data_IF_667023268399
#
_entry.id   IF_667023268399
#
_cell.length_a   1.000
_cell.length_b   1.000
_cell.length_c   1.000
_cell.angle_alpha   90.00
_cell.angle_beta   90.00
_cell.angle_gamma   90.00
#
_symmetry.space_group_name_H-M   'P 1'
#
loop_
_entity.id
_entity.type
_entity.pdbx_description
1 polymer ?
#
# COMPACT_ATOMS: atom_id res chain seq x y z
N UNK A 1 27.17 0.00 -7.71
CA UNK A 1 25.64 -0.08 -7.08
C UNK A 1 25.21 -1.83 -7.41
N UNK A 2 25.14 -2.32 -6.27
CA UNK A 2 24.40 -3.40 -6.70
C UNK A 2 22.85 -3.10 -7.01
N UNK A 3 22.87 -3.43 -8.29
CA UNK A 3 21.40 -3.35 -8.88
C UNK A 3 20.51 -4.93 -8.23
N UNK A 4 19.92 -4.24 -7.57
CA UNK A 4 19.19 -5.75 -6.85
C UNK A 4 17.73 -6.25 -7.85
N UNK A 5 18.15 -7.55 -8.27
CA UNK A 5 17.75 -8.35 -9.34
C UNK A 5 16.18 -8.83 -8.26
N UNK A 6 15.15 -7.88 -9.02
CA UNK A 6 13.76 -8.68 -8.86
C UNK A 6 13.40 -9.47 -9.77
N UNK A 7 12.87 -10.31 -8.80
CA UNK A 7 12.17 -11.83 -9.51
C UNK A 7 10.74 -11.19 -9.84
N UNK A 8 10.96 -11.10 -11.66
CA UNK A 8 9.41 -10.64 -12.41
C UNK A 8 9.09 -11.92 -13.01
N UNK A 9 8.13 -12.15 -12.93
CA UNK A 9 6.88 -13.29 -12.91
C UNK A 9 5.53 -12.50 -13.25
N UNK A 10 5.23 -11.46 -12.69
CA UNK A 10 4.51 -10.61 -13.18
C UNK A 10 3.89 -10.31 -14.31
N UNK A 11 2.97 -9.86 -15.01
CA UNK A 11 2.71 -8.27 -16.21
C UNK A 11 3.35 -7.27 -15.14
N UNK A 12 3.85 -6.47 -15.23
CA UNK A 12 4.35 -5.13 -15.01
C UNK A 12 3.92 -4.22 -15.75
N UNK A 13 3.21 -2.91 -15.48
CA UNK A 13 2.53 -1.95 -15.84
C UNK A 13 3.24 -0.38 -15.56
N UNK A 14 3.14 0.28 -16.07
CA UNK A 14 4.08 1.69 -15.56
C UNK A 14 3.28 2.54 -15.63
N UNK A 15 2.32 3.04 -14.22
CA UNK A 15 1.11 3.88 -14.18
C UNK A 15 1.57 5.25 -14.80
N UNK A 16 2.53 5.71 -15.31
CA UNK A 16 2.93 6.94 -15.46
C UNK A 16 2.35 6.83 -17.10
N UNK A 17 2.43 6.04 -17.73
CA UNK A 17 2.32 5.71 -18.88
C UNK A 17 1.22 5.15 -18.80
N UNK A 18 0.42 4.51 -18.37
CA UNK A 18 -1.07 3.80 -18.21
C UNK A 18 -2.39 4.70 -18.44
N UNK A 19 -2.94 5.00 -19.21
CA UNK A 19 -4.62 5.49 -18.95
C UNK A 19 -5.65 4.85 -18.65
N UNK A 20 -6.09 4.82 -17.48
CA UNK A 20 -7.45 4.13 -17.79
C UNK A 20 -8.57 4.68 -18.27
N UNK A 21 -9.46 3.49 -18.04
CA UNK A 21 -10.47 3.48 -18.91
C UNK A 21 -11.46 2.92 -17.82
N UNK A 22 -12.93 3.18 -17.89
CA UNK A 22 -14.26 2.87 -16.91
C UNK A 22 -14.47 2.04 -16.48
N UNK A 23 -14.07 1.08 -17.13
CA UNK A 23 -13.75 -0.90 -16.81
C UNK A 23 -13.19 -0.83 -16.20
N UNK A 24 -12.07 -0.18 -15.90
CA UNK A 24 -10.79 -0.70 -15.21
C UNK A 24 -11.12 -1.02 -13.84
N UNK A 25 -10.61 -1.91 -12.95
CA UNK A 25 -10.49 -2.14 -11.46
C UNK A 25 -9.22 -2.57 -10.94
N UNK A 26 -8.97 -2.07 -9.97
CA UNK A 26 -7.75 -1.97 -9.25
C UNK A 26 -7.68 -2.13 -7.51
N UNK A 27 -6.84 -3.20 -6.97
CA UNK A 27 -6.43 -2.67 -5.82
C UNK A 27 -5.74 -2.19 -5.43
N UNK A 28 -5.87 -1.41 -4.47
CA UNK A 28 -4.76 -0.44 -4.12
C UNK A 28 -3.99 -1.01 -2.83
N UNK A 29 -2.63 -0.63 -2.71
CA UNK A 29 -1.63 -1.52 -1.54
C UNK A 29 -1.90 -0.31 -0.78
N UNK A 30 -1.55 -0.87 0.90
CA UNK A 30 -1.29 -0.04 1.57
C UNK A 30 -0.51 1.27 1.79
N UNK A 31 0.79 1.45 1.57
CA UNK A 31 1.64 1.94 1.13
C UNK A 31 0.92 3.05 -0.36
N UNK A 32 0.22 3.18 -1.08
CA UNK A 32 -0.33 4.19 -1.86
C UNK A 32 -1.24 4.69 -1.27
N UNK A 33 -2.45 3.79 -0.52
CA UNK A 33 -3.11 4.28 0.43
C UNK A 33 -2.74 5.32 1.05
N UNK A 34 -1.55 4.92 1.87
CA UNK A 34 -0.88 6.55 2.60
C UNK A 34 -0.25 7.62 2.31
N UNK A 35 0.36 7.74 0.84
CA UNK A 35 0.47 8.39 -0.01
C UNK A 35 -0.33 9.56 -0.43
N UNK A 36 -2.00 8.88 -0.82
CA UNK A 36 -2.81 9.29 -1.59
C UNK A 36 -3.69 10.09 -0.50
N UNK A 37 -3.84 9.51 0.95
CA UNK A 37 -4.90 10.21 2.06
C UNK A 37 -4.32 10.98 3.33
N UNK A 38 -2.81 10.25 3.33
CA UNK A 38 -2.33 10.95 4.53
C UNK A 38 -1.97 12.32 4.44
N UNK A 39 -2.01 13.22 5.27
CA UNK A 39 -1.78 14.40 5.34
C UNK A 39 0.27 14.74 5.33
N UNK A 40 0.80 13.62 6.46
CA UNK A 40 1.88 13.35 7.13
C UNK A 40 2.76 12.59 6.30
N UNK A 41 2.21 12.24 4.61
CA UNK A 41 2.79 11.34 4.06
C UNK A 41 4.24 12.32 3.36
N UNK A 42 4.23 13.22 3.22
CA UNK A 42 4.96 14.00 2.27
C UNK A 42 6.11 13.84 3.58
N UNK A 43 5.63 14.43 5.00
CA UNK A 43 7.10 14.50 5.89
C UNK A 43 7.87 13.16 6.40
N UNK A 44 7.33 12.11 5.96
CA UNK A 44 7.69 11.03 6.33
C UNK A 44 8.78 10.51 5.81
N UNK A 45 8.62 11.04 4.07
CA UNK A 45 9.47 9.99 3.26
C UNK A 45 11.16 10.70 2.85
N UNK A 46 11.76 10.01 2.64
CA UNK A 46 13.18 10.34 2.22
C UNK A 46 12.89 10.14 0.80
N UNK A 47 14.14 11.72 0.53
CA UNK A 47 13.78 12.36 -0.60
C UNK A 47 13.90 11.58 -2.12
N UNK A 48 14.46 10.17 -2.06
CA UNK A 48 14.35 9.58 -2.97
C UNK A 48 12.82 9.09 -3.26
N UNK A 49 11.75 8.94 -2.20
CA UNK A 49 10.44 8.76 -2.76
C UNK A 49 9.94 9.71 -2.32
N UNK A 50 10.03 10.80 -2.89
CA UNK A 50 9.15 12.46 -2.82
C UNK A 50 8.88 12.04 -4.78
N UNK A 51 8.57 11.71 -4.88
CA UNK A 51 8.20 11.49 -6.37
C UNK A 51 6.65 10.49 -5.94
N UNK A 52 7.15 9.56 -5.53
CA UNK A 52 6.02 8.68 -5.96
C UNK A 52 4.55 9.11 -4.95
N UNK A 53 4.65 10.29 -4.04
CA UNK A 53 3.62 11.20 -3.60
C UNK A 53 2.69 11.77 -4.39
N UNK A 54 3.60 11.94 -5.58
CA UNK A 54 2.98 12.52 -6.50
C UNK A 54 2.57 11.53 -8.06
N UNK A 55 3.33 11.01 -8.21
CA UNK A 55 3.00 9.69 -9.22
C UNK A 55 1.91 9.17 -8.41
N UNK A 56 1.35 8.54 -7.34
CA UNK A 56 0.25 7.64 -7.19
C UNK A 56 -1.12 8.64 -7.24
N UNK A 57 -1.08 9.25 -6.46
CA UNK A 57 -2.25 9.76 -6.22
C UNK A 57 -2.68 10.73 -7.84
N UNK A 58 -1.77 10.82 -8.46
CA UNK A 58 -2.26 11.31 -9.87
C UNK A 58 -2.55 10.33 -10.59
N UNK A 59 -2.16 9.26 -10.35
CA UNK A 59 -3.03 8.32 -11.37
C UNK A 59 -4.58 7.78 -10.38
N UNK A 60 -4.29 7.58 -9.13
CA UNK A 60 -5.70 7.28 -8.44
C UNK A 60 -6.92 8.51 -8.75
N UNK A 61 -6.03 9.42 -8.74
CA UNK A 61 -7.28 10.73 -9.62
C UNK A 61 -7.26 10.55 -10.87
N UNK A 62 -7.10 9.75 -12.09
CA UNK A 62 -6.98 9.54 -13.32
C UNK A 62 -8.33 8.33 -13.07
N UNK A 63 -7.76 7.49 -12.45
CA UNK A 63 -8.75 6.53 -12.31
C UNK A 63 -10.45 6.91 -11.63
N UNK A 64 -10.58 7.94 -10.68
CA UNK A 64 -11.83 7.94 -10.14
C UNK A 64 -12.50 8.97 -11.35
N UNK A 65 -11.70 9.79 -12.07
CA UNK A 65 -12.52 10.87 -13.15
C UNK A 65 -12.44 9.99 -14.52
N UNK A 66 -12.17 8.89 -14.98
CA UNK A 66 -13.06 8.10 -15.30
C UNK A 66 -14.32 6.90 -14.56
N UNK A 67 -14.30 6.90 -13.67
CA UNK A 67 -14.96 5.90 -12.89
C UNK A 67 -14.80 4.88 -13.02
N UNK A 68 -13.48 4.22 -12.72
CA UNK A 68 -12.92 3.38 -12.60
C UNK A 68 -13.16 3.23 -11.32
N UNK A 69 -12.75 1.51 -10.95
CA UNK A 69 -13.47 1.27 -9.33
C UNK A 69 -11.45 1.07 -9.01
N UNK A 70 -11.96 1.38 -7.34
CA UNK A 70 -10.78 0.99 -6.76
C UNK A 70 -11.18 0.31 -5.44
N UNK A 71 -10.40 -0.97 -5.36
CA UNK A 71 -10.93 -1.44 -4.19
C UNK A 71 -10.18 -1.60 -2.99
N UNK A 72 -10.58 -1.61 -1.78
CA UNK A 72 -9.67 -1.82 -0.60
C UNK A 72 -10.06 -2.62 0.42
N UNK A 73 -9.02 -3.25 1.57
CA UNK A 73 -9.42 -4.37 2.59
C UNK A 73 -9.17 -4.05 3.82
N UNK A 74 -10.48 -3.97 4.79
CA UNK A 74 -10.34 -3.15 5.93
C UNK A 74 -9.01 -3.91 6.56
N UNK A 75 -8.42 -5.27 6.12
CA UNK A 75 -6.83 -5.40 6.71
C UNK A 75 -6.24 -4.34 6.77
N UNK A 76 -6.40 -3.77 5.53
CA UNK A 76 -5.16 -2.06 5.51
C UNK A 76 -5.30 -1.34 6.36
N UNK A 77 -6.22 -1.28 7.12
CA UNK A 77 -6.63 -0.50 8.02
C UNK A 77 -5.07 -0.08 9.27
N UNK A 78 -5.18 -1.58 9.32
CA UNK A 78 -4.36 -2.04 10.18
C UNK A 78 -3.12 -1.59 10.00
N UNK A 79 -2.58 -1.30 9.09
CA UNK A 79 -1.30 -1.60 8.57
C UNK A 79 -0.96 0.05 8.09
N UNK A 80 -2.21 0.59 7.62
CA UNK A 80 -2.14 2.39 7.46
C UNK A 80 -2.29 2.58 8.77
N UNK A 81 -3.10 2.43 9.92
CA UNK A 81 -2.55 2.91 11.05
C UNK A 81 -1.10 2.88 12.27
N UNK A 82 -0.71 2.02 11.70
CA UNK A 82 0.80 1.51 12.28
C UNK A 82 1.82 2.09 11.06
N UNK A 83 1.39 2.62 9.81
CA UNK A 83 2.59 3.63 8.94
C UNK A 83 2.19 4.63 9.64
N UNK A 84 0.81 5.27 9.80
CA UNK A 84 0.84 6.69 10.75
C UNK A 84 1.18 6.91 12.20
N UNK A 85 1.10 5.53 12.73
CA UNK A 85 2.01 6.20 14.05
C UNK A 85 3.45 5.96 14.14
N UNK A 86 3.65 4.87 13.25
CA UNK A 86 5.15 5.18 12.73
C UNK A 86 5.90 6.81 12.17
N UNK A 87 5.30 6.96 11.57
CA UNK A 87 5.46 8.63 11.32
C UNK A 87 5.14 9.91 11.76
N UNK A 88 4.56 9.64 12.40
CA UNK A 88 4.50 10.18 13.94
C UNK A 88 5.29 10.63 14.65
N UNK A 89 5.27 9.03 15.18
CA UNK A 89 6.67 8.85 15.95
C UNK A 89 8.09 9.67 15.13
N UNK A 90 8.20 9.16 14.12
CA UNK A 90 9.44 9.70 13.76
C UNK A 90 9.19 11.33 13.29
N UNK A 91 8.43 12.32 13.19
CA UNK A 91 8.25 13.20 13.02
C UNK A 91 9.02 14.25 14.64
N UNK A 92 7.86 13.30 15.83
CA UNK A 92 8.34 14.07 16.73
C UNK A 92 9.64 13.39 17.23
N UNK A 93 10.32 12.92 17.01
CA UNK A 93 11.65 12.01 17.19
C UNK A 93 12.80 13.09 16.70
N UNK A 94 12.35 14.12 15.37
CA UNK A 94 12.95 14.67 14.85
C UNK A 94 12.46 15.58 15.02
N UNK A 95 11.65 16.56 15.72
CA UNK A 95 11.32 17.56 16.27
C UNK A 95 12.05 18.11 17.67
N UNK A 96 12.08 17.05 18.19
CA UNK A 96 12.21 17.41 19.84
C UNK A 96 13.45 16.18 20.77
N UNK A 97 14.45 16.23 19.52
CA UNK A 97 15.36 14.97 19.62
C UNK A 97 15.42 14.00 20.84
N UNK A 98 14.35 13.52 20.99
CA UNK A 98 13.99 12.41 22.38
C UNK A 98 14.17 11.29 21.33
N UNK A 99 15.05 10.68 22.45
CA UNK A 99 15.30 9.23 21.94
C UNK A 99 14.50 8.26 22.92
N UNK A 100 13.14 7.68 22.17
CA UNK A 100 12.16 6.73 23.08
C UNK A 100 11.79 6.11 22.19
N UNK A 101 11.31 4.54 23.17
CA UNK A 101 10.69 3.85 21.64
C UNK A 101 9.41 4.25 21.47
N UNK A 102 9.00 3.64 20.19
CA UNK A 102 7.81 3.85 19.89
C UNK A 102 6.71 3.50 20.94
N UNK A 103 6.35 2.51 21.41
CA UNK A 103 5.79 2.45 22.84
C UNK A 103 5.60 3.00 23.78
N UNK A 104 7.00 4.14 24.42
CA UNK A 104 7.08 5.04 25.31
C UNK A 104 6.47 5.96 24.33
N UNK A 105 6.72 6.66 23.45
CA UNK A 105 5.74 7.23 22.90
C UNK A 105 4.36 7.44 23.02
N UNK A 106 3.85 6.22 22.70
CA UNK A 106 2.07 6.15 23.01
C UNK A 106 1.86 5.87 24.46
N UNK A 107 2.38 5.67 25.00
CA UNK A 107 2.00 6.12 27.05
C UNK A 107 2.40 7.27 27.40
N UNK A 108 3.85 7.96 27.31
CA UNK A 108 4.42 8.86 27.78
C UNK A 108 3.67 10.30 26.95
N UNK A 109 3.60 10.54 25.87
CA UNK A 109 3.15 11.36 25.44
C UNK A 109 1.51 11.65 24.48
N UNK A 110 1.05 10.65 25.59
CA UNK A 110 -1.04 10.27 25.47
C UNK A 110 -1.08 11.38 24.56
N UNK A 111 -0.71 12.63 25.35
CA UNK A 111 -1.76 14.00 24.34
C UNK A 111 -1.65 14.26 23.10
N UNK A 112 -0.74 13.57 22.35
CA UNK A 112 -0.11 13.55 21.11
C UNK A 112 -0.83 12.17 20.45
N UNK A 113 -1.52 11.63 21.62
CA UNK A 113 -2.61 9.98 20.96
C UNK A 113 -3.50 10.75 20.43
N UNK A 114 -3.89 11.74 20.29
CA UNK A 114 -5.38 12.36 20.27
C UNK A 114 -4.94 12.71 18.19
N UNK A 115 -3.90 13.57 18.58
CA UNK A 115 -3.77 14.19 16.83
C UNK A 115 -3.31 12.70 16.38
N UNK A 116 -2.92 11.46 16.37
CA UNK A 116 -2.26 10.37 15.63
C UNK A 116 -3.95 9.52 15.46
N UNK A 117 -4.50 9.65 16.72
CA UNK A 117 -5.86 9.12 15.85
C UNK A 117 -6.92 10.09 15.08
N UNK A 118 -6.57 11.14 14.92
CA UNK A 118 -7.55 12.34 14.04
C UNK A 118 -6.93 12.26 13.19
N UNK A 119 -5.42 11.76 12.69
CA UNK A 119 -5.00 11.86 11.49
C UNK A 119 -5.28 10.51 10.71
N UNK A 120 -5.39 9.42 11.45
CA UNK A 120 -5.87 8.24 11.02
C UNK A 120 -7.37 8.12 10.82
N UNK A 121 -8.17 8.63 11.16
CA UNK A 121 -9.99 8.71 11.24
C UNK A 121 -9.81 9.73 9.82
N UNK A 122 -9.11 10.73 9.48
CA UNK A 122 -9.42 11.37 8.03
C UNK A 122 -8.71 10.58 7.37
N UNK A 123 -8.12 10.45 7.41
CA UNK A 123 -6.74 9.29 6.18
C UNK A 123 -7.95 8.00 5.93
N UNK A 124 -8.57 7.36 6.70
CA UNK A 124 -9.46 6.23 6.61
C UNK A 124 -10.59 7.17 5.56
N UNK A 125 -11.26 7.84 6.72
CA UNK A 125 -12.29 8.23 5.58
C UNK A 125 -12.56 9.05 4.31
N UNK A 126 -11.38 9.30 4.17
CA UNK A 126 -10.68 9.93 2.37
C UNK A 126 -10.82 8.51 1.65
N UNK A 127 -9.83 7.31 2.08
CA UNK A 127 -9.63 5.96 1.61
C UNK A 127 -11.26 4.86 1.21
N UNK A 128 -12.02 5.65 2.19
CA UNK A 128 -13.43 5.06 2.24
C UNK A 128 -14.00 5.64 1.24
N UNK A 129 -14.37 7.38 1.03
CA UNK A 129 -14.69 7.88 0.12
C UNK A 129 -14.61 7.41 -1.07
N UNK A 130 -13.21 6.99 -1.73
CA UNK A 130 -12.70 6.60 -2.96
C UNK A 130 -12.61 5.49 -3.32
N UNK A 131 -13.17 4.54 -2.53
CA UNK A 131 -13.22 2.88 -2.90
C UNK A 131 -13.97 1.95 -2.22
N UNK A 132 -14.01 0.64 -2.82
CA UNK A 132 -15.04 -0.37 -2.88
C UNK A 132 -14.18 -1.51 -1.70
N UNK A 133 -14.91 -1.47 -0.51
CA UNK A 133 -14.42 -2.32 0.32
C UNK A 133 -14.29 -3.73 0.24
N UNK A 134 -13.62 -4.84 -0.12
CA UNK A 134 -13.41 -6.45 -0.39
C UNK A 134 -13.98 -7.21 0.92
N UNK A 135 -14.89 -8.07 0.79
CA UNK A 135 -14.56 -9.08 2.32
C UNK A 135 -13.23 -9.37 2.85
N UNK A 136 -13.38 -9.89 3.68
CA UNK A 136 -12.55 -10.33 4.93
C UNK A 136 -12.68 -11.46 5.10
N UNK A 137 -12.79 -12.68 4.95
CA UNK A 137 -13.23 -13.86 5.70
C UNK A 137 -11.99 -14.99 6.12
N UNK A 138 -11.50 -14.06 7.46
CA UNK A 138 -10.47 -15.22 8.19
C UNK A 138 -10.76 -16.32 8.34
N UNK A 139 -10.49 -17.56 7.77
CA UNK A 139 -11.07 -18.49 8.54
C UNK A 139 -9.99 -19.69 8.68
N UNK A 140 -9.79 -20.80 9.28
CA UNK A 140 -8.55 -21.76 9.15
C UNK A 140 -8.10 -22.08 7.76
N UNK A 141 -9.25 -22.04 6.78
CA UNK A 141 -8.74 -22.60 5.45
C UNK A 141 -8.20 -21.04 4.77
N UNK A 142 -8.80 -20.04 5.03
CA UNK A 142 -8.12 -19.33 4.63
C UNK A 142 -6.76 -18.83 4.63
N UNK A 143 -5.89 -19.38 6.16
CA UNK A 143 -5.16 -19.42 6.81
C UNK A 143 -3.63 -20.13 5.71
N UNK A 144 -4.61 -21.65 5.67
CA UNK A 144 -3.75 -22.31 5.01
C UNK A 144 -3.48 -21.78 3.39
N UNK A 145 -4.66 -21.36 2.57
CA UNK A 145 -4.12 -20.17 1.39
C UNK A 145 -2.68 -19.78 1.56
N UNK A 146 -3.09 -18.31 2.97
CA UNK A 146 -2.40 -17.30 2.76
C UNK A 146 -0.89 -18.18 2.86
N UNK A 147 -0.65 -19.75 4.06
CA UNK A 147 0.39 -19.80 3.37
C UNK A 147 1.05 -20.67 2.83
N UNK A 148 0.22 -21.47 2.01
CA UNK A 148 0.54 -21.91 0.35
C UNK A 148 1.25 -21.19 -0.34
N UNK A 149 0.91 -19.96 -0.05
CA UNK A 149 0.80 -18.28 -1.15
C UNK A 149 2.24 -18.09 -0.70
N UNK A 150 2.61 -17.63 0.66
CA UNK A 150 3.73 -17.15 1.11
C UNK A 150 5.11 -18.12 0.60
N UNK A 151 4.45 -19.58 0.47
CA UNK A 151 5.21 -20.70 0.14
C UNK A 151 5.92 -20.72 -0.91
N UNK A 152 5.29 -20.17 -1.95
CA UNK A 152 5.47 -19.91 -3.29
C UNK A 152 5.86 -18.77 -4.01
N UNK A 153 5.16 -17.51 -3.33
CA UNK A 153 5.91 -16.88 -3.86
C UNK A 153 6.70 -15.87 -2.89
N UNK A 154 7.06 -14.61 -3.08
CA UNK A 154 8.09 -13.87 -1.98
C UNK A 154 7.32 -12.53 -1.31
N UNK A 155 5.82 -13.28 -1.00
CA UNK A 155 5.45 -12.16 -0.63
C UNK A 155 5.24 -12.17 0.99
N UNK A 156 4.98 -11.16 1.52
CA UNK A 156 4.46 -10.90 3.04
C UNK A 156 3.43 -11.73 3.44
N UNK A 157 3.01 -11.97 4.72
CA UNK A 157 1.71 -12.26 5.34
C UNK A 157 0.44 -11.44 4.91
N UNK A 158 0.82 -9.93 4.72
CA UNK A 158 -0.23 -8.98 4.84
C UNK A 158 -0.49 -9.07 3.16
N UNK A 159 0.15 -9.13 2.30
CA UNK A 159 0.06 -8.99 1.09
C UNK A 159 -0.03 -10.73 0.30
N UNK A 160 0.13 -11.74 1.36
CA UNK A 160 -0.60 -12.78 0.45
C UNK A 160 -2.17 -12.90 1.15
N UNK A 161 -2.79 -12.13 1.90
CA UNK A 161 -3.82 -12.00 2.99
C UNK A 161 -4.46 -11.30 1.81
N UNK A 162 -3.95 -10.34 1.06
CA UNK A 162 -4.48 -9.48 0.49
C UNK A 162 -5.03 -10.06 -1.12
N UNK A 163 -4.07 -10.92 -1.45
CA UNK A 163 -4.32 -11.46 -2.72
C UNK A 163 -5.07 -12.92 -2.76
N UNK A 164 -5.40 -13.50 -1.88
CA UNK A 164 -6.04 -14.57 -1.81
C UNK A 164 -7.47 -13.84 -1.11
N UNK A 165 -7.83 -12.92 -0.56
CA UNK A 165 -8.89 -11.90 -0.05
C UNK A 165 -9.74 -11.84 -1.74
N UNK A 166 -8.93 -10.79 -2.84
CA UNK A 166 -9.27 -10.83 -4.21
C UNK A 166 -10.18 -12.19 -5.00
N UNK A 167 -8.95 -13.28 -4.50
CA UNK A 167 -9.54 -14.51 -5.80
C UNK A 167 -10.12 -15.12 -4.95
N UNK A 168 -10.70 -14.94 -3.77
CA UNK A 168 -11.97 -15.55 -2.87
C UNK A 168 -13.19 -14.71 -3.79
N UNK A 169 -12.86 -13.49 -3.70
CA UNK A 169 -14.24 -13.01 -4.60
C UNK A 169 -14.33 -12.80 -6.10
N UNK A 170 -13.37 -13.12 -6.58
CA UNK A 170 -13.22 -13.21 -7.90
C UNK A 170 -12.61 -11.80 -8.59
N UNK A 171 -12.51 -11.22 -8.07
CA UNK A 171 -11.71 -9.84 -8.18
C UNK A 171 -10.40 -10.02 -8.97
N UNK A 172 -10.00 -9.39 -9.97
CA UNK A 172 -8.90 -9.64 -10.47
C UNK A 172 -8.03 -9.01 -10.28
N UNK A 173 -6.37 -9.74 -10.28
CA UNK A 173 -5.12 -9.52 -9.24
C UNK A 173 -4.62 -8.24 -10.31
N UNK A 174 -5.31 -7.13 -10.22
CA UNK A 174 -4.53 -5.67 -10.93
C UNK A 174 -4.53 -5.31 -9.74
N UNK A 175 -2.95 -4.95 -9.56
CA UNK A 175 -3.20 -4.41 -8.01
C UNK A 175 -1.78 -3.05 -8.40
N UNK A 176 -2.22 -1.93 -7.78
CA UNK A 176 -1.54 -0.48 -7.83
C UNK A 176 -0.39 -0.44 -6.46
N UNK A 177 0.65 -0.45 -6.79
CA UNK A 177 2.08 -0.94 -5.36
C UNK A 177 3.06 -0.42 -5.95
N UNK A 178 3.94 -0.33 -4.85
CA UNK A 178 4.90 0.18 -5.40
C UNK A 178 5.77 -1.20 -4.76
N UNK A 179 5.51 -1.88 -4.14
CA UNK A 179 6.17 -2.77 -3.25
C UNK A 179 6.26 -3.85 -4.70
N UNK A 180 7.73 -4.13 -4.81
CA UNK A 180 8.61 -4.83 -5.71
C UNK A 180 7.84 -6.41 -5.08
N UNK A 181 7.68 -6.89 -4.19
CA UNK A 181 7.15 -8.47 -3.75
C UNK A 181 6.63 -8.59 -4.27
N UNK A 182 5.23 -8.33 -5.00
CA UNK A 182 4.06 -8.57 -6.24
C UNK A 182 4.55 -8.64 -7.33
N UNK A 183 5.45 -8.06 -7.78
CA UNK A 183 6.42 -8.61 -9.13
C UNK A 183 6.80 -10.36 -9.30
N UNK A 184 6.54 -10.97 -8.18
CA UNK A 184 7.04 -12.51 -7.77
C UNK A 184 5.96 -13.30 -7.87
N UNK A 185 4.62 -12.70 -8.42
CA UNK A 185 3.42 -13.32 -8.07
C UNK A 185 2.60 -13.30 -9.97
N UNK A 186 2.95 -14.81 -10.61
CA UNK A 186 2.64 -14.64 -12.06
C UNK A 186 1.93 -14.38 -12.92
N UNK A 187 0.11 -14.24 -11.05
CA UNK A 187 -1.04 -14.05 -11.50
C UNK A 187 -1.43 -12.54 -11.51
N UNK A 188 -0.39 -11.82 -10.87
CA UNK A 188 -0.60 -10.23 -10.89
C UNK A 188 -0.13 -9.59 -11.89
N UNK A 189 -1.24 -8.89 -12.04
CA UNK A 189 -0.92 -7.52 -13.15
C UNK A 189 -0.13 -6.49 -12.07
N UNK A 190 0.71 -5.89 -12.15
CA UNK A 190 1.23 -5.16 -11.20
C UNK A 190 1.08 -3.31 -11.54
N UNK A 191 0.65 -2.57 -11.23
CA UNK A 191 0.55 -1.15 -11.80
C UNK A 191 1.64 -0.40 -10.86
N UNK A 192 2.81 0.23 -11.30
CA UNK A 192 3.68 0.33 -10.31
C UNK A 192 4.59 1.99 -10.97
N UNK A 193 4.65 2.50 -10.41
CA UNK A 193 6.31 3.56 -11.04
C UNK A 193 7.36 3.29 -9.76
N UNK A 194 7.86 2.24 -9.33
CA UNK A 194 8.72 2.01 -8.83
C UNK A 194 10.10 1.36 -10.35
N UNK A 195 10.83 2.64 -10.59
CA UNK A 195 11.94 1.88 -11.88
C UNK A 195 12.96 1.01 -11.17
N UNK A 196 13.52 0.33 -10.37
CA UNK A 196 13.79 -0.65 -10.00
C UNK A 196 12.96 -2.45 -10.50
N UNK A 197 11.83 -2.44 -10.85
CA UNK A 197 10.63 -3.37 -11.30
C UNK A 197 10.96 -3.31 -12.38
N UNK A 198 10.45 -1.93 -12.93
CA UNK A 198 10.68 -1.45 -14.63
C UNK A 198 11.70 -1.68 -15.14
N UNK A 199 12.83 -1.66 -14.27
CA UNK A 199 14.14 -1.09 -15.75
C UNK A 199 14.37 -3.16 -15.11
N UNK A 200 14.39 -3.73 -14.28
CA UNK A 200 14.23 -4.96 -14.38
C UNK A 200 13.50 -5.76 -15.45
N UNK A 201 12.51 -5.47 -15.61
CA UNK A 201 11.47 -6.29 -16.84
C UNK A 201 11.75 -5.99 -17.90
N UNK A 202 12.79 -4.90 -18.24
CA UNK A 202 13.20 -4.71 -19.90
C UNK A 202 14.73 -5.12 -19.70
N UNK A 203 15.30 -5.96 -18.78
CA UNK A 203 16.65 -6.38 -19.29
C UNK A 203 16.86 -8.22 -19.42
#
# INVERSE_FOLDING_TARGET
MSSRKYIIVSQVVDISQYDPRPEDSFFVDTNVWFWVASQIASQGLSRFRAKQIRIYPDFIKKVLNVKGTLYRSELSFSELSNLIERTEYDIFKRETGIDITQKAYRHEYAHRRSDVIEEIELTWSLVEAMSVSIPVNLTSNFTHMVIDRMGTNKLDPYDACMVESLLAEGIPLRIISDDADFSSVSDVTLFTANRGVLESENS
#
